data_IF_485471733710
#
_entry.id   IF_485471733710
#
_cell.length_a   1.000
_cell.length_b   1.000
_cell.length_c   1.000
_cell.angle_alpha   90.00
_cell.angle_beta   90.00
_cell.angle_gamma   90.00
#
_symmetry.space_group_name_H-M   'P 1'
#
loop_
_entity.id
_entity.type
_entity.pdbx_description
1 polymer ?
#
# COMPACT_ATOMS: atom_id res chain seq x y z
N UNK A 1 8.90 -5.29 -21.91
CA UNK A 1 8.45 -6.30 -21.61
C UNK A 1 7.63 -6.12 -20.17
N UNK A 2 8.89 -6.32 -19.24
CA UNK A 2 8.81 -6.04 -17.73
C UNK A 2 7.59 -5.24 -17.38
N UNK A 3 7.36 -4.28 -17.47
CA UNK A 3 6.26 -3.57 -17.12
C UNK A 3 5.22 -3.70 -17.35
N UNK A 4 4.55 -4.44 -18.64
CA UNK A 4 3.22 -5.19 -18.88
C UNK A 4 2.98 -6.64 -17.83
N UNK A 5 4.40 -7.03 -17.73
CA UNK A 5 4.19 -8.01 -17.11
C UNK A 5 4.14 -8.32 -15.67
N UNK A 6 4.52 -7.13 -14.93
CA UNK A 6 4.19 -6.49 -13.57
C UNK A 6 2.64 -5.86 -13.39
N UNK A 7 2.12 -5.64 -14.35
CA UNK A 7 0.62 -5.39 -14.48
C UNK A 7 -0.36 -6.41 -14.37
N UNK A 8 0.11 -7.34 -14.69
CA UNK A 8 -0.80 -8.76 -15.34
C UNK A 8 -0.67 -9.64 -14.11
N UNK A 9 0.68 -9.56 -13.40
CA UNK A 9 1.03 -10.20 -12.43
C UNK A 9 0.46 -9.85 -10.94
N UNK A 10 0.27 -8.81 -10.88
CA UNK A 10 -0.81 -7.73 -9.92
C UNK A 10 -1.97 -8.12 -9.88
N UNK A 11 -2.19 -8.21 -11.09
CA UNK A 11 -4.23 -8.41 -11.53
C UNK A 11 -4.09 -9.99 -11.42
N UNK A 12 -3.29 -10.68 -11.32
CA UNK A 12 -3.47 -12.44 -11.24
C UNK A 12 -3.34 -12.24 -9.25
N UNK A 13 -2.58 -11.52 -9.07
CA UNK A 13 -2.78 -11.94 -7.47
C UNK A 13 -3.74 -11.52 -6.92
N UNK A 14 -4.75 -10.49 -6.90
CA UNK A 14 -5.86 -9.50 -6.66
C UNK A 14 -6.97 -11.01 -6.91
N UNK A 15 -6.80 -11.42 -8.54
CA UNK A 15 -7.59 -12.58 -8.37
C UNK A 15 -7.60 -14.08 -7.84
N UNK A 16 -6.47 -14.27 -7.73
CA UNK A 16 -6.21 -15.46 -6.25
C UNK A 16 -6.63 -15.23 -5.40
N UNK A 17 -6.36 -13.73 -4.59
CA UNK A 17 -6.99 -13.30 -3.33
C UNK A 17 -8.38 -13.29 -3.00
N UNK A 18 -9.18 -13.75 -3.85
CA UNK A 18 -10.84 -13.74 -4.40
C UNK A 18 -11.19 -14.51 -4.48
N UNK A 19 -10.44 -15.52 -5.18
CA UNK A 19 -11.21 -17.21 -5.55
C UNK A 19 -10.37 -17.94 -4.19
N UNK A 20 -9.66 -17.78 -3.45
CA UNK A 20 -9.27 -18.12 -1.73
C UNK A 20 -10.27 -17.90 -1.08
N UNK A 21 -11.09 -16.75 -1.32
CA UNK A 21 -12.41 -16.17 -0.07
C UNK A 21 -13.68 -16.53 -0.66
N UNK A 22 -13.44 -17.01 -1.79
CA UNK A 22 -14.82 -16.96 -2.69
C UNK A 22 -15.58 -18.20 -2.27
N UNK A 23 -16.62 -18.70 -1.89
CA UNK A 23 -17.35 -19.99 -1.60
C UNK A 23 -16.87 -21.02 -2.68
N UNK A 24 -16.34 -22.32 -1.90
CA UNK A 24 -15.87 -23.26 -2.44
C UNK A 24 -13.76 -23.21 -2.36
N UNK A 25 -13.53 -21.84 -1.98
CA UNK A 25 -12.25 -21.54 -1.80
C UNK A 25 -12.01 -22.39 -0.04
N UNK A 26 -10.36 -21.26 0.22
CA UNK A 26 -9.83 -21.99 1.48
C UNK A 26 -10.34 -21.53 2.57
N UNK A 27 -10.86 -22.45 3.67
CA UNK A 27 -12.20 -22.39 4.97
C UNK A 27 -11.12 -21.29 5.33
N UNK A 28 -9.81 -21.50 5.77
CA UNK A 28 -8.95 -20.82 7.10
C UNK A 28 -8.85 -19.37 6.41
N UNK A 29 -9.09 -19.30 4.98
CA UNK A 29 -8.92 -17.53 4.04
C UNK A 29 -9.67 -17.14 4.66
N UNK A 30 -10.75 -17.82 4.45
CA UNK A 30 -12.65 -16.85 4.18
C UNK A 30 -12.62 -16.71 6.06
N UNK A 31 -12.26 -17.55 6.89
CA UNK A 31 -12.69 -17.21 8.12
C UNK A 31 -12.05 -16.07 8.81
N UNK A 32 -10.85 -14.95 8.09
CA UNK A 32 -10.08 -14.46 8.68
C UNK A 32 -10.78 -12.94 8.89
N UNK A 33 -10.62 -12.11 9.87
CA UNK A 33 -10.92 -10.73 9.65
C UNK A 33 -10.03 -9.47 10.12
N UNK A 34 -10.41 -8.47 9.60
CA UNK A 34 -9.43 -7.31 9.92
C UNK A 34 -8.91 -7.78 10.92
N UNK A 35 -8.85 -8.06 12.00
CA UNK A 35 -8.35 -8.11 13.68
C UNK A 35 -7.86 -9.58 13.63
N UNK A 36 -7.90 -10.27 13.29
CA UNK A 36 -7.48 -12.00 13.15
C UNK A 36 -5.87 -11.78 12.67
N UNK A 37 -6.06 -10.78 11.40
CA UNK A 37 -4.87 -10.48 10.46
C UNK A 37 -3.95 -9.47 11.53
N UNK A 38 -3.81 -8.77 12.18
CA UNK A 38 -3.21 -7.96 12.62
C UNK A 38 -2.22 -8.25 13.22
N UNK A 39 -2.17 -9.68 13.43
CA UNK A 39 -0.95 -10.42 14.38
C UNK A 39 0.08 -10.69 13.06
N UNK A 40 0.19 -10.95 12.06
CA UNK A 40 0.59 -11.54 11.09
C UNK A 40 0.92 -10.16 10.47
N UNK A 41 -0.17 -9.22 9.94
CA UNK A 41 0.89 -8.05 9.65
C UNK A 41 1.82 -7.34 10.16
N UNK A 42 1.80 -7.19 11.67
CA UNK A 42 3.04 -7.13 12.17
C UNK A 42 4.38 -7.83 12.03
N UNK A 43 3.99 -9.68 12.54
CA UNK A 43 5.22 -10.00 12.16
C UNK A 43 5.87 -10.08 10.90
N UNK A 44 5.05 -9.75 9.53
CA UNK A 44 5.98 -9.65 8.37
C UNK A 44 6.35 -8.70 8.34
N UNK A 45 6.14 -7.48 9.19
CA UNK A 45 6.77 -6.14 8.89
C UNK A 45 7.79 -5.99 9.86
N UNK A 46 8.10 -6.91 11.02
CA UNK A 46 8.94 -7.58 11.47
C UNK A 46 10.21 -8.12 10.70
N UNK A 47 9.62 -9.17 9.92
CA UNK A 47 10.70 -10.04 9.37
C UNK A 47 11.68 -8.92 7.89
N UNK A 48 10.84 -7.85 7.46
CA UNK A 48 10.42 -7.25 6.40
C UNK A 48 12.31 -6.54 7.39
N UNK A 49 11.89 -6.17 8.34
CA UNK A 49 13.19 -5.43 9.46
C UNK A 49 14.33 -6.29 9.62
N UNK A 50 14.36 -7.30 9.69
CA UNK A 50 15.31 -8.54 9.84
C UNK A 50 15.90 -8.78 8.59
N UNK A 51 15.59 -8.73 7.52
CA UNK A 51 15.85 -8.96 6.06
C UNK A 51 16.67 -7.62 6.11
N UNK A 52 16.19 -6.79 6.08
CA UNK A 52 17.22 -5.26 5.62
C UNK A 52 18.48 -5.29 6.84
N UNK A 53 18.12 -5.84 7.81
CA UNK A 53 19.35 -6.05 8.82
C UNK A 53 20.50 -6.63 8.54
N UNK A 54 20.08 -7.38 7.98
CA UNK A 54 21.13 -8.68 7.21
C UNK A 54 21.38 -8.36 6.66
N UNK A 55 21.01 -8.07 5.26
CA UNK A 55 21.50 -7.56 4.21
C UNK A 55 20.73 -8.99 3.63
N UNK A 56 19.93 -9.54 4.10
CA UNK A 56 19.59 -10.54 3.27
C UNK A 56 18.39 -10.39 1.83
N UNK A 57 18.91 -10.34 1.00
CA UNK A 57 17.59 -9.75 -0.48
C UNK A 57 16.73 -10.67 -1.00
N UNK A 58 17.30 -12.28 -0.64
CA UNK A 58 16.28 -13.02 -0.90
C UNK A 58 15.07 -13.30 0.04
N UNK A 59 15.59 -13.27 1.20
CA UNK A 59 14.65 -12.96 2.49
C UNK A 59 13.70 -11.71 2.22
N UNK A 60 14.14 -10.76 2.15
CA UNK A 60 13.59 -9.42 1.84
C UNK A 60 12.56 -9.54 0.65
N UNK A 61 13.02 -10.03 -0.11
CA UNK A 61 12.13 -10.41 -1.59
C UNK A 61 10.77 -11.02 -1.37
N UNK A 62 10.75 -12.14 -0.14
CA UNK A 62 9.57 -13.27 0.58
C UNK A 62 9.16 -12.32 1.36
N UNK A 63 9.26 -11.38 2.27
CA UNK A 63 8.92 -10.77 3.17
C UNK A 63 7.80 -9.38 2.77
N UNK A 64 8.29 -8.85 1.76
CA UNK A 64 7.81 -7.75 1.28
C UNK A 64 7.06 -8.30 0.30
N UNK A 65 6.25 -9.57 -0.34
CA UNK A 65 5.37 -10.34 -0.59
C UNK A 65 4.55 -10.38 0.15
N UNK A 66 5.00 -10.91 1.50
CA UNK A 66 3.77 -11.64 2.57
C UNK A 66 3.36 -10.62 3.66
N UNK A 67 3.90 -9.24 3.32
CA UNK A 67 3.15 -7.71 3.68
C UNK A 67 2.01 -7.41 2.61
N UNK A 68 2.73 -7.34 1.60
CA UNK A 68 1.54 -7.41 0.48
C UNK A 68 0.54 -8.74 0.49
N UNK A 69 0.42 -9.97 1.27
CA UNK A 69 -0.60 -10.67 1.32
C UNK A 69 -1.25 -10.23 2.41
N UNK A 70 -1.33 -9.71 3.19
CA UNK A 70 -1.52 -8.77 4.26
C UNK A 70 -2.71 -7.64 3.56
N UNK A 71 -2.10 -7.05 2.86
CA UNK A 71 -3.05 -5.78 1.84
C UNK A 71 -3.97 -6.16 1.52
N UNK A 72 -3.56 -7.45 0.32
CA UNK A 72 -4.86 -8.08 -0.48
C UNK A 72 -6.04 -8.36 0.33
N UNK A 73 -5.82 -9.14 1.65
CA UNK A 73 -6.51 -9.51 2.48
C UNK A 73 -7.49 -8.54 2.69
N UNK A 74 -6.93 -7.70 3.18
CA UNK A 74 -7.72 -6.49 4.03
C UNK A 74 -8.68 -5.84 2.81
N UNK A 75 -7.82 -5.61 1.50
CA UNK A 75 -8.65 -5.49 0.50
C UNK A 75 -10.02 -5.89 0.44
N UNK A 76 -9.68 -7.21 0.33
CA UNK A 76 -10.56 -8.36 -0.31
C UNK A 76 -11.94 -8.23 0.95
N UNK A 77 -11.41 -8.50 1.91
CA UNK A 77 -12.98 -8.42 3.63
C UNK A 77 -13.39 -7.28 3.11
N UNK A 78 -12.75 -5.93 2.84
CA UNK A 78 -13.16 -4.52 2.71
C UNK A 78 -14.22 -4.65 1.27
N UNK A 79 -13.89 -5.53 -0.16
CA UNK A 79 -14.53 -5.49 -1.07
C UNK A 79 -15.81 -6.52 -0.39
N UNK A 80 -15.85 -7.37 0.16
CA UNK A 80 -16.92 -8.54 0.86
C UNK A 80 -18.04 -7.74 1.16
N UNK A 81 -17.63 -6.57 2.02
CA UNK A 81 -18.40 -6.14 2.75
C UNK A 81 -18.87 -4.53 1.79
N UNK A 82 -18.68 -4.02 1.18
CA UNK A 82 -19.04 -3.34 0.10
C UNK A 82 -18.49 -1.58 0.78
N UNK A 83 -17.41 -1.57 1.62
CA UNK A 83 -17.09 -0.24 2.01
C UNK A 83 -15.45 -0.30 0.95
N UNK A 84 -14.46 -0.78 0.49
CA UNK A 84 -13.30 -0.41 -0.35
C UNK A 84 -12.81 -1.58 -1.03
N UNK A 85 -12.12 -1.44 -2.28
CA UNK A 85 -11.20 -2.35 -2.66
C UNK A 85 -10.20 -2.41 -2.78
N UNK A 86 -9.10 -2.82 -3.38
CA UNK A 86 -7.52 -2.71 -3.43
C UNK A 86 -7.47 -1.15 -4.50
N UNK A 87 -8.66 -1.18 -5.43
CA UNK A 87 -8.41 -0.53 -6.47
C UNK A 87 -8.37 0.91 -5.42
N UNK A 88 -9.23 1.65 -4.37
CA UNK A 88 -9.22 2.92 -3.71
C UNK A 88 -8.12 2.77 -2.75
N UNK A 89 -7.12 1.88 -2.38
CA UNK A 89 -6.23 1.75 -1.66
C UNK A 89 -5.08 2.35 -2.55
N UNK A 90 -4.97 1.93 -3.58
CA UNK A 90 -3.73 2.51 -4.49
C UNK A 90 -4.33 3.69 -5.71
N UNK A 91 -5.43 4.65 -5.34
CA UNK A 91 -6.03 5.51 -5.35
C UNK A 91 -5.66 6.78 -4.84
N UNK A 92 -5.82 6.45 -3.65
CA UNK A 92 -5.46 6.95 -2.50
C UNK A 92 -3.89 7.06 -2.16
N UNK A 93 -3.45 6.01 -2.28
CA UNK A 93 -1.95 6.05 -2.24
C UNK A 93 -1.14 6.83 -3.70
N UNK A 94 -1.58 6.71 -4.77
CA UNK A 94 -1.01 7.31 -5.70
C UNK A 94 -1.72 8.79 -5.46
N UNK A 95 -2.30 9.62 -5.80
CA UNK A 95 -2.83 10.75 -5.35
C UNK A 95 -1.88 11.62 -3.73
N UNK A 96 -1.71 10.51 -3.15
CA UNK A 96 -0.43 10.96 -1.83
C UNK A 96 0.61 11.28 -2.24
N UNK A 97 1.23 10.21 -3.03
CA UNK A 97 2.64 10.49 -3.75
C UNK A 97 2.95 11.42 -4.78
N UNK A 98 1.72 11.38 -5.67
CA UNK A 98 1.86 12.71 -6.52
C UNK A 98 1.83 14.14 -5.70
N UNK A 99 0.22 14.02 -5.09
CA UNK A 99 0.44 15.54 -4.20
C UNK A 99 1.97 16.03 -3.41
N UNK A 100 2.32 14.69 -2.38
CA UNK A 100 3.35 15.45 -1.91
C UNK A 100 4.84 15.32 -2.70
N UNK A 101 5.11 15.02 -4.00
CA UNK A 101 6.36 15.42 -4.72
C UNK A 101 6.07 16.03 -5.86
N UNK A 102 5.82 17.67 -6.04
CA UNK A 102 5.60 18.53 -7.46
C UNK A 102 6.33 18.73 -7.88
N UNK A 103 7.95 18.33 -6.91
CA UNK A 103 9.14 18.80 -7.65
C UNK A 103 9.40 17.36 -8.51
N UNK A 104 8.65 16.63 -8.63
CA UNK A 104 9.04 15.14 -9.46
C UNK A 104 7.30 16.00 -10.75
N UNK A 105 6.71 15.79 -10.50
CA UNK A 105 5.11 15.30 -11.12
C UNK A 105 4.67 16.93 -11.66
N UNK A 106 5.14 17.63 -10.81
CA UNK A 106 4.62 19.24 -11.47
C UNK A 106 5.94 20.33 -12.66
N UNK A 107 5.59 19.83 -13.71
CA UNK A 107 6.35 20.25 -15.11
C UNK A 107 6.27 21.67 -14.80
N UNK A 108 6.02 22.54 -14.57
CA UNK A 108 5.63 24.06 -14.50
C UNK A 108 6.66 24.46 -13.16
N UNK A 109 6.56 23.88 -12.33
CA UNK A 109 7.21 23.91 -10.77
C UNK A 109 8.91 23.25 -11.21
N UNK A 110 9.14 22.48 -12.04
CA UNK A 110 10.41 21.43 -12.61
C UNK A 110 11.54 22.43 -12.47
N UNK A 111 12.56 23.42 -12.06
CA UNK A 111 13.63 23.48 -11.85
C UNK A 111 14.62 23.85 -10.96
N UNK A 112 13.92 23.44 -9.76
CA UNK A 112 14.78 22.89 -8.28
C UNK A 112 15.38 21.78 -8.54
N UNK A 113 16.29 21.44 -8.33
CA UNK A 113 17.61 20.51 -7.56
C UNK A 113 17.39 20.36 -6.26
N UNK A 114 16.29 19.68 -5.62
CA UNK A 114 15.77 19.75 -3.98
C UNK A 114 17.17 18.69 -3.72
N UNK A 115 17.87 18.83 -2.36
CA UNK A 115 18.62 17.97 -1.20
C UNK A 115 17.33 16.95 -0.78
N UNK A 116 18.07 16.11 -0.06
CA UNK A 116 16.83 14.80 0.69
C UNK A 116 16.36 15.86 1.93
N UNK A 117 17.24 16.53 2.23
CA UNK A 117 16.31 17.28 3.52
C UNK A 117 15.03 18.23 3.11
N UNK A 118 15.16 19.24 1.96
CA UNK A 118 14.34 19.78 1.84
C UNK A 118 13.71 18.91 0.92
N UNK A 119 13.39 18.22 0.08
CA UNK A 119 12.05 17.18 0.19
C UNK A 119 11.63 16.48 1.22
N UNK A 120 11.96 16.16 2.43
CA UNK A 120 11.93 15.91 3.66
C UNK A 120 11.07 16.78 4.68
N UNK A 121 12.13 18.41 4.70
CA UNK A 121 10.74 19.16 4.79
C UNK A 121 9.50 19.51 4.49
N UNK A 122 9.30 19.92 2.87
CA UNK A 122 8.60 19.96 2.02
C UNK A 122 7.09 19.12 1.68
N UNK A 123 8.08 17.45 2.30
CA UNK A 123 6.82 16.27 3.09
C UNK A 123 5.95 16.58 4.15
N UNK A 124 6.68 17.18 5.13
CA UNK A 124 6.27 17.46 6.24
C UNK A 124 4.92 18.62 6.43
N UNK A 125 5.34 19.81 6.03
CA UNK A 125 4.22 20.35 5.35
C UNK A 125 3.33 20.33 4.67
N UNK A 126 2.97 19.54 3.80
CA UNK A 126 2.11 18.89 2.57
C UNK A 126 1.27 17.87 3.91
N UNK A 127 1.77 17.12 3.97
CA UNK A 127 1.11 16.11 5.26
C UNK A 127 0.00 17.07 5.99
N UNK A 128 0.86 18.34 6.47
CA UNK A 128 -0.19 18.85 7.60
C UNK A 128 -0.97 19.47 7.16
N UNK A 129 -0.90 20.06 5.73
CA UNK A 129 -1.78 21.07 4.71
C UNK A 129 -2.74 19.99 4.59
N UNK A 130 -2.59 18.31 3.93
CA UNK A 130 -4.05 17.41 3.82
C UNK A 130 -4.65 16.90 5.05
N UNK A 131 -4.11 16.86 6.69
CA UNK A 131 -4.88 16.58 7.76
C UNK A 131 -5.78 18.12 7.96
N UNK A 132 -4.82 19.50 7.46
CA UNK A 132 -6.14 20.46 8.27
C UNK A 132 -7.13 19.97 7.03
N UNK A 133 -7.21 19.72 5.95
CA UNK A 133 -8.22 19.73 5.08
C UNK A 133 -8.96 18.47 5.10
N UNK A 134 -8.83 17.56 5.52
CA UNK A 134 -9.60 16.86 5.77
C UNK A 134 -10.36 16.87 7.47
N UNK A 135 -9.80 17.36 8.53
CA UNK A 135 -10.04 18.07 9.59
C UNK A 135 -11.53 19.19 9.22
N UNK A 136 -11.23 19.92 8.21
CA UNK A 136 -12.33 21.20 7.60
C UNK A 136 -13.75 20.26 7.03
N UNK A 137 -13.19 19.25 6.46
CA UNK A 137 -14.13 18.34 5.49
C UNK A 137 -15.65 17.64 6.51
N UNK A 138 -14.80 17.30 7.93
CA UNK A 138 -15.62 16.11 8.34
C UNK A 138 -16.40 17.60 9.70
N UNK A 139 -16.37 18.95 9.31
CA UNK A 139 -17.20 19.93 10.18
C UNK A 139 -17.54 20.62 9.35
N UNK A 140 -18.60 20.02 8.02
CA UNK A 140 -19.36 20.12 7.19
C UNK A 140 -20.48 19.07 6.85
#
# INVERSE_FOLDING_TARGET
MRKKEKKTTFQELVKIMARLRAPGGCPWDREQTHQSLLRYLREESEEVCHAVQRNDMDNLKEELGDVLLQILFHAEIAEERGDFDITDILRILKKKLVSRHPHVFDKKKNKETLTADEVKKRWKIMKKKEEARKHRNLKK
#
